data_IF_969538612282
#
_entry.id   IF_969538612282
#
_cell.length_a   1.000
_cell.length_b   1.000
_cell.length_c   1.000
_cell.angle_alpha   90.00
_cell.angle_beta   90.00
_cell.angle_gamma   90.00
#
_symmetry.space_group_name_H-M   'P 1'
#
loop_
_entity.id
_entity.type
_entity.pdbx_description
1 polymer ?
#
# COMPACT_ATOMS: atom_id res chain seq x y z
N UNK A 1 41.62 -19.64 -22.40
CA UNK A 1 40.84 -19.70 -21.28
C UNK A 1 40.76 -18.72 -20.16
N UNK A 2 41.20 -17.26 -20.49
CA UNK A 2 41.16 -16.30 -19.89
C UNK A 2 39.62 -15.43 -20.16
N UNK A 3 39.45 -15.84 -21.60
CA UNK A 3 38.11 -15.55 -22.61
C UNK A 3 37.13 -15.66 -22.46
N UNK A 4 37.35 -17.36 -21.98
CA UNK A 4 35.83 -18.02 -21.81
C UNK A 4 35.79 -17.81 -20.28
N UNK A 5 36.31 -17.49 -19.13
CA UNK A 5 35.90 -17.41 -17.95
C UNK A 5 35.41 -15.86 -17.51
N UNK A 6 35.89 -15.33 -18.58
CA UNK A 6 35.45 -14.06 -18.58
C UNK A 6 33.73 -13.90 -19.34
N UNK A 7 33.31 -14.41 -20.10
CA UNK A 7 32.37 -14.99 -20.79
C UNK A 7 31.31 -15.94 -19.19
N UNK A 8 32.02 -16.44 -19.05
CA UNK A 8 31.11 -17.39 -18.29
C UNK A 8 30.91 -16.76 -17.03
N UNK A 9 31.76 -15.41 -16.24
CA UNK A 9 31.43 -14.86 -15.24
C UNK A 9 30.43 -13.46 -15.75
N UNK A 10 30.66 -13.10 -16.88
CA UNK A 10 29.35 -12.18 -17.85
C UNK A 10 28.01 -12.94 -17.70
N UNK A 11 27.68 -14.05 -17.80
CA UNK A 11 26.58 -14.86 -17.90
C UNK A 11 26.14 -15.01 -16.31
N UNK A 12 26.49 -15.10 -15.55
CA UNK A 12 26.79 -16.02 -14.14
C UNK A 12 26.14 -14.17 -13.55
N UNK A 13 26.70 -13.23 -13.60
CA UNK A 13 26.31 -11.83 -13.18
C UNK A 13 25.33 -11.49 -13.91
N UNK A 14 25.06 -11.24 -14.92
CA UNK A 14 23.36 -11.40 -15.63
C UNK A 14 22.68 -12.15 -15.10
N UNK A 15 22.69 -13.76 -14.86
CA UNK A 15 21.71 -14.32 -14.11
C UNK A 15 21.14 -13.81 -12.97
N UNK A 16 22.49 -13.87 -11.97
CA UNK A 16 22.37 -12.82 -10.55
C UNK A 16 21.85 -12.00 -10.64
N UNK A 17 21.58 -10.80 -11.49
CA UNK A 17 21.37 -9.48 -11.12
C UNK A 17 19.69 -9.94 -11.67
N UNK A 18 19.46 -10.56 -12.48
CA UNK A 18 18.09 -10.80 -13.10
C UNK A 18 17.08 -11.60 -12.12
N UNK A 19 17.68 -12.34 -11.20
CA UNK A 19 16.99 -12.80 -10.39
C UNK A 19 17.07 -11.80 -9.14
N UNK A 20 18.53 -11.12 -8.74
CA UNK A 20 17.95 -10.14 -7.39
C UNK A 20 17.16 -9.03 -7.69
N UNK A 21 16.84 -8.64 -9.11
CA UNK A 21 15.81 -7.45 -8.93
C UNK A 21 14.40 -7.93 -9.08
N UNK A 22 14.12 -9.50 -9.03
CA UNK A 22 12.80 -9.89 -8.70
C UNK A 22 12.27 -9.79 -7.14
N UNK A 23 13.52 -9.38 -5.88
CA UNK A 23 13.35 -9.41 -4.86
C UNK A 23 13.51 -7.93 -4.27
N UNK A 24 13.76 -6.98 -5.38
CA UNK A 24 14.28 -5.87 -4.85
C UNK A 24 12.70 -4.95 -5.07
N UNK A 25 11.65 -5.37 -5.93
CA UNK A 25 10.50 -4.62 -6.61
C UNK A 25 8.92 -5.17 -6.42
N UNK A 26 9.34 -6.20 -5.35
CA UNK A 26 7.68 -6.20 -4.55
C UNK A 26 7.64 -5.13 -3.17
N UNK A 27 7.11 -4.01 -3.75
CA UNK A 27 6.53 -2.91 -2.93
C UNK A 27 5.02 -3.52 -2.15
N UNK A 28 5.33 -3.75 -1.24
CA UNK A 28 3.81 -4.28 -0.32
C UNK A 28 3.21 -3.39 -0.24
N UNK A 29 1.85 -3.14 -0.99
CA UNK A 29 0.84 -2.21 -0.84
C UNK A 29 0.50 -2.65 0.10
N UNK A 30 0.96 -1.69 1.26
CA UNK A 30 0.43 -1.45 3.11
C UNK A 30 -0.66 -0.58 2.94
N UNK A 31 -1.85 -1.49 3.47
CA UNK A 31 -3.03 -0.62 4.07
C UNK A 31 -2.69 0.02 5.09
N UNK A 32 -2.81 1.32 4.51
CA UNK A 32 -2.62 2.19 6.04
C UNK A 32 -3.29 2.42 6.88
N UNK A 33 -2.86 2.73 8.36
CA UNK A 33 -3.61 2.76 8.92
C UNK A 33 -3.55 4.54 9.05
N UNK A 34 -5.05 5.38 8.81
CA UNK A 34 -5.23 6.93 8.65
C UNK A 34 -4.92 7.49 10.31
N UNK A 35 -5.77 6.99 10.76
CA UNK A 35 -6.10 7.44 12.06
C UNK A 35 -6.60 6.74 13.13
N UNK A 36 -6.14 6.17 14.66
CA UNK A 36 -6.91 6.09 16.15
C UNK A 36 -7.03 6.96 16.88
N UNK A 37 -8.15 6.30 17.85
CA UNK A 37 -8.33 7.12 19.17
C UNK A 37 -8.73 5.61 19.99
N UNK A 38 -7.81 6.14 21.28
CA UNK A 38 -8.18 5.23 22.87
C UNK A 38 -8.40 5.86 24.08
N UNK A 39 -9.76 5.22 23.76
CA UNK A 39 -10.50 5.80 25.78
C UNK A 39 -10.88 5.00 26.14
N UNK A 40 -10.62 4.91 27.59
CA UNK A 40 -10.74 4.75 28.65
C UNK A 40 -12.61 4.52 29.09
N UNK A 41 -12.98 3.51 28.96
CA UNK A 41 -14.81 3.49 29.34
C UNK A 41 -15.00 3.58 30.92
N UNK A 42 -16.88 3.54 31.00
CA UNK A 42 -16.90 3.30 32.47
C UNK A 42 -16.72 1.81 33.09
N UNK A 43 -16.24 1.04 32.35
CA UNK A 43 -15.30 -0.36 32.98
C UNK A 43 -14.28 -0.34 33.48
N UNK A 44 -13.43 0.85 33.36
CA UNK A 44 -11.57 0.64 32.99
C UNK A 44 -11.62 -0.53 31.48
N UNK A 45 -12.16 -0.48 30.76
CA UNK A 45 -11.89 -0.98 29.79
C UNK A 45 -11.12 0.20 28.49
N UNK A 46 -9.88 -0.35 28.15
CA UNK A 46 -9.14 0.33 26.90
C UNK A 46 -9.80 0.03 25.63
N UNK A 47 -10.67 0.91 25.34
CA UNK A 47 -11.50 0.91 23.49
C UNK A 47 -10.65 1.62 22.91
N UNK A 48 -9.88 1.08 22.03
CA UNK A 48 -8.83 1.68 20.73
C UNK A 48 -9.90 1.22 19.10
N UNK A 49 -10.12 2.60 18.64
CA UNK A 49 -10.73 2.20 17.59
C UNK A 49 -9.85 2.87 16.04
N UNK A 50 -9.86 2.11 14.88
CA UNK A 50 -9.18 2.47 14.21
C UNK A 50 -9.70 3.10 12.56
N UNK A 51 -9.04 4.00 11.35
CA UNK A 51 -9.24 3.82 10.55
C UNK A 51 -8.29 3.67 9.24
N UNK A 52 -8.52 2.56 8.40
CA UNK A 52 -7.60 2.15 7.47
C UNK A 52 -7.71 2.40 5.89
N UNK A 53 -6.93 2.63 5.23
CA UNK A 53 -7.58 2.92 3.59
C UNK A 53 -8.21 4.00 3.33
N UNK A 54 -8.28 5.10 4.33
CA UNK A 54 -10.17 5.82 3.55
C UNK A 54 -9.03 6.43 2.06
N UNK A 55 -10.21 6.51 1.71
CA UNK A 55 -9.93 6.80 0.01
C UNK A 55 -11.10 7.34 -0.35
N UNK A 56 -11.13 9.00 -0.63
CA UNK A 56 -12.55 9.46 -0.67
C UNK A 56 -12.44 10.20 -2.42
N UNK A 57 -13.20 8.97 -3.64
CA UNK A 57 -12.65 9.30 -5.41
C UNK A 57 -13.40 10.44 -5.51
N UNK A 58 -13.43 11.56 -5.85
CA UNK A 58 -14.25 12.76 -6.18
C UNK A 58 -14.35 11.96 -7.71
N UNK A 59 -15.58 12.11 -8.22
CA UNK A 59 -16.12 11.36 -9.79
C UNK A 59 -16.62 12.92 -10.43
N UNK A 60 -17.02 12.76 -11.69
CA UNK A 60 -17.80 14.18 -12.23
C UNK A 60 -19.22 13.45 -12.15
N UNK A 61 -20.22 14.99 -11.24
CA UNK A 61 -21.52 14.81 -10.90
C UNK A 61 -22.31 13.93 -12.27
N UNK A 62 -23.12 13.09 -11.52
CA UNK A 62 -24.01 12.32 -12.60
C UNK A 62 -24.85 13.49 -13.22
N UNK A 63 -25.52 14.48 -12.47
CA UNK A 63 -25.92 15.07 -12.99
C UNK A 63 -25.59 16.17 -14.04
N UNK A 64 -24.62 16.05 -14.31
CA UNK A 64 -23.96 17.12 -15.01
C UNK A 64 -23.57 18.56 -14.51
N UNK A 65 -23.67 19.05 -13.44
CA UNK A 65 -24.10 20.30 -12.80
C UNK A 65 -23.06 21.04 -12.17
N UNK A 66 -22.21 22.16 -12.54
CA UNK A 66 -21.52 22.65 -11.95
C UNK A 66 -20.68 22.69 -10.41
N UNK A 67 -22.19 22.98 -9.87
CA UNK A 67 -22.02 23.44 -8.76
C UNK A 67 -22.43 21.64 -7.00
N UNK A 68 -22.63 20.55 -7.96
CA UNK A 68 -22.69 19.40 -7.76
C UNK A 68 -21.32 18.55 -8.03
N UNK A 69 -21.33 18.09 -6.28
CA UNK A 69 -19.70 17.21 -6.07
C UNK A 69 -20.56 16.02 -6.12
N UNK A 70 -19.38 15.08 -6.07
CA UNK A 70 -19.95 13.43 -6.24
C UNK A 70 -18.61 12.66 -5.67
N UNK A 71 -18.74 11.91 -5.11
CA UNK A 71 -17.48 10.63 -4.71
C UNK A 71 -18.10 9.07 -4.22
N UNK A 72 -17.20 8.65 -4.40
CA UNK A 72 -17.32 7.21 -3.62
C UNK A 72 -16.36 7.23 -2.46
N UNK A 73 -16.74 6.95 -1.10
CA UNK A 73 -15.97 6.35 0.00
C UNK A 73 -15.48 4.74 -0.07
N UNK A 74 -14.03 4.69 0.02
CA UNK A 74 -13.59 3.32 0.53
C UNK A 74 -12.69 3.67 1.88
N UNK A 75 -12.90 2.65 2.46
CA UNK A 75 -12.09 2.47 3.86
C UNK A 75 -12.63 1.27 4.55
N UNK A 76 -11.43 0.93 5.77
CA UNK A 76 -11.62 -0.03 6.67
C UNK A 76 -12.00 0.88 8.42
N UNK A 77 -13.00 -0.40 9.00
CA UNK A 77 -12.87 0.27 10.62
C UNK A 77 -12.16 -0.99 10.98
N UNK A 78 -11.62 -0.64 12.43
CA UNK A 78 -11.18 -2.00 13.10
C UNK A 78 -11.53 -1.37 14.38
N UNK A 79 -12.01 -2.41 15.40
CA UNK A 79 -11.72 -2.20 16.85
C UNK A 79 -10.56 -3.09 17.44
N UNK A 80 -10.05 -2.70 18.58
CA UNK A 80 -9.20 -3.28 19.13
C UNK A 80 -8.78 -2.93 20.34
#
# INVERSE_FOLDING_TARGET
MKAFSRVLLAMVTVVAGAFASLFIGMGTSHAGLDNELSLVDGKDWTLTIQQWDTFLNGVFPLDRNRLTREWFHSGKAKYI
#
